data_IF_628376521038
#
_entry.id   IF_628376521038
#
_cell.length_a   1.000
_cell.length_b   1.000
_cell.length_c   1.000
_cell.angle_alpha   90.00
_cell.angle_beta   90.00
_cell.angle_gamma   90.00
#
_symmetry.space_group_name_H-M   'P 1'
#
loop_
_entity.id
_entity.type
_entity.pdbx_description
1 polymer ?
#
# COMPACT_ATOMS: atom_id res chain seq x y z
N UNK A 1 30.62 18.37 1.99
CA UNK A 1 29.66 18.97 2.53
C UNK A 1 29.15 19.00 1.27
N UNK A 2 28.20 18.16 0.65
CA UNK A 2 27.74 18.88 -0.80
C UNK A 2 26.98 20.25 -0.80
N UNK A 3 27.09 20.90 -1.72
CA UNK A 3 26.34 22.22 -2.21
C UNK A 3 24.71 22.21 -2.21
N UNK A 4 24.05 23.44 -1.85
CA UNK A 4 22.64 23.40 -1.91
C UNK A 4 22.48 23.39 -3.52
N UNK A 5 21.56 22.49 -3.71
CA UNK A 5 21.14 22.36 -5.27
C UNK A 5 20.33 21.30 -5.33
N UNK A 6 20.58 20.10 -5.18
CA UNK A 6 19.54 19.11 -5.25
C UNK A 6 19.29 18.37 -4.02
N UNK A 7 18.27 18.44 -3.27
CA UNK A 7 17.46 17.69 -1.98
C UNK A 7 17.12 16.15 -2.85
N UNK A 8 18.23 15.52 -2.23
CA UNK A 8 17.49 14.12 -2.57
C UNK A 8 16.36 13.66 -2.18
N UNK A 9 15.88 12.57 -2.97
CA UNK A 9 14.58 11.75 -3.36
C UNK A 9 13.75 11.90 -1.70
N UNK A 10 14.35 11.51 -0.94
CA UNK A 10 14.18 11.32 0.63
C UNK A 10 13.94 12.35 1.21
N UNK A 11 14.62 13.27 1.10
CA UNK A 11 14.85 14.39 1.73
C UNK A 11 12.94 15.31 1.10
N UNK A 12 13.32 15.34 -0.36
CA UNK A 12 11.60 15.49 -0.99
C UNK A 12 10.51 14.96 -0.68
N UNK A 13 10.56 13.62 -0.13
CA UNK A 13 9.24 12.93 0.05
C UNK A 13 9.13 13.35 1.49
N UNK A 14 10.33 13.52 2.30
CA UNK A 14 10.16 13.90 3.73
C UNK A 14 9.22 15.54 4.32
N UNK A 15 9.99 16.64 3.13
CA UNK A 15 9.14 17.80 2.93
C UNK A 15 7.96 17.45 2.41
N UNK A 16 7.72 17.17 1.44
CA UNK A 16 6.20 17.12 1.11
C UNK A 16 5.56 16.42 1.83
N UNK A 17 5.33 15.40 2.50
CA UNK A 17 4.96 14.76 3.32
C UNK A 17 4.79 15.70 4.53
N UNK A 18 5.47 16.28 5.29
CA UNK A 18 5.39 17.53 6.60
C UNK A 18 4.21 18.54 5.51
N UNK A 19 4.40 19.12 4.69
CA UNK A 19 3.30 19.99 4.51
C UNK A 19 2.40 19.07 4.04
N UNK A 20 1.86 17.84 3.69
CA UNK A 20 0.50 17.93 3.44
C UNK A 20 -0.05 17.09 4.50
N UNK A 21 0.62 16.63 5.73
CA UNK A 21 0.04 16.94 7.02
C UNK A 21 -0.16 18.21 7.62
N UNK A 22 0.15 19.37 7.23
CA UNK A 22 -0.17 20.54 7.74
C UNK A 22 -1.23 20.85 7.02
N UNK A 23 -1.24 20.49 5.95
CA UNK A 23 -2.22 21.18 5.02
C UNK A 23 -3.70 19.96 5.77
N UNK A 24 -3.30 19.23 5.27
CA UNK A 24 -4.66 18.02 6.46
C UNK A 24 -5.30 18.02 7.55
N UNK A 25 -4.25 18.92 8.21
CA UNK A 25 -4.76 19.01 9.69
C UNK A 25 -5.37 20.86 9.59
N UNK A 26 -5.34 21.79 8.61
CA UNK A 26 -5.46 22.90 8.65
C UNK A 26 -7.16 23.00 8.40
N UNK A 27 -7.16 22.28 7.16
CA UNK A 27 -8.44 22.12 6.65
C UNK A 27 -9.17 20.73 6.64
N UNK A 28 -9.02 20.24 7.83
CA UNK A 28 -9.80 19.26 8.61
C UNK A 28 -10.26 17.94 7.17
N UNK A 29 -9.32 18.20 6.65
CA UNK A 29 -9.60 16.42 5.36
C UNK A 29 -8.49 15.81 5.95
N UNK A 30 -8.99 14.62 5.00
CA UNK A 30 -8.23 12.88 4.82
C UNK A 30 -7.10 12.99 3.63
N UNK A 31 -5.80 13.23 3.24
CA UNK A 31 -5.40 12.86 2.16
C UNK A 31 -4.75 11.77 2.07
N UNK A 32 -5.21 11.13 0.66
CA UNK A 32 -4.63 9.73 0.72
C UNK A 32 -3.31 9.76 -0.79
N UNK A 33 -2.34 9.28 -0.45
CA UNK A 33 -1.54 9.03 -1.47
C UNK A 33 -0.78 7.78 -1.59
N UNK A 34 -1.17 7.20 -2.96
CA UNK A 34 -0.26 5.75 -3.85
C UNK A 34 1.02 5.80 -3.75
N UNK A 35 1.94 4.85 -3.16
CA UNK A 35 2.93 5.04 -3.92
C UNK A 35 3.39 3.49 -4.24
N UNK A 36 4.16 3.25 -5.20
CA UNK A 36 4.68 2.36 -5.81
C UNK A 36 5.45 1.58 -4.95
N UNK A 37 5.94 -0.19 -4.48
CA UNK A 37 6.65 -0.76 -4.26
C UNK A 37 7.46 -0.60 -4.64
N UNK A 38 8.96 -1.08 -3.77
CA UNK A 38 10.43 -1.41 -4.61
C UNK A 38 10.36 -2.56 -5.74
N UNK A 39 11.18 -3.03 -6.84
CA UNK A 39 10.93 -3.77 -7.37
C UNK A 39 11.75 -4.79 -6.68
N UNK A 40 12.06 -4.95 -5.90
CA UNK A 40 12.82 -6.22 -4.64
C UNK A 40 11.73 -6.75 -3.63
N UNK A 41 10.70 -5.91 -3.33
CA UNK A 41 9.36 -6.39 -2.87
C UNK A 41 8.56 -7.62 -3.41
N UNK A 42 8.58 -6.94 -4.67
CA UNK A 42 7.86 -8.00 -5.85
C UNK A 42 8.04 -9.60 -5.94
N UNK A 43 9.38 -9.67 -5.71
CA UNK A 43 10.13 -10.79 -6.28
C UNK A 43 10.19 -11.60 -5.16
N UNK A 44 10.68 -11.07 -3.94
CA UNK A 44 11.00 -12.05 -2.56
C UNK A 44 9.73 -13.15 -2.75
N UNK A 45 8.34 -13.05 -2.49
CA UNK A 45 7.47 -13.80 -2.62
C UNK A 45 7.26 -13.75 -0.40
N UNK A 46 7.85 -12.75 -0.09
CA UNK A 46 7.77 -12.07 1.57
C UNK A 46 6.18 -11.34 1.53
N UNK A 47 6.07 -11.13 3.03
CA UNK A 47 4.86 -10.77 2.73
C UNK A 47 5.28 -8.71 2.98
N UNK A 48 4.55 -8.25 2.05
CA UNK A 48 4.66 -6.99 1.93
C UNK A 48 5.02 -5.74 2.95
N UNK A 49 5.64 -5.65 3.68
CA UNK A 49 5.55 -4.35 4.43
C UNK A 49 5.96 -2.81 3.82
N UNK A 50 5.11 -1.89 4.63
CA UNK A 50 5.17 -0.29 4.55
C UNK A 50 6.36 0.22 4.41
N UNK A 51 7.80 -0.37 4.79
CA UNK A 51 9.14 -0.46 4.32
C UNK A 51 9.55 -0.58 3.19
N UNK A 52 8.92 -1.31 2.20
CA UNK A 52 9.17 -1.48 1.06
C UNK A 52 8.77 -0.68 0.13
N UNK A 53 7.89 0.52 0.36
CA UNK A 53 7.48 1.75 -0.41
C UNK A 53 9.19 2.55 -0.64
N UNK A 54 8.95 2.24 -2.38
CA UNK A 54 9.71 3.05 -2.88
C UNK A 54 10.03 4.54 -2.80
N UNK A 55 11.29 5.49 -3.15
CA UNK A 55 11.94 6.15 -2.96
C UNK A 55 11.95 6.78 -1.21
N UNK A 56 11.76 6.63 -0.45
CA UNK A 56 11.82 6.80 1.26
C UNK A 56 11.07 6.24 2.30
N UNK A 57 11.85 6.08 3.45
CA UNK A 57 11.14 5.23 4.83
C UNK A 57 10.36 6.03 5.18
N UNK A 58 10.14 7.47 4.96
CA UNK A 58 9.43 8.51 5.13
C UNK A 58 8.08 8.40 5.29
N UNK A 59 7.66 7.20 4.41
CA UNK A 59 6.19 6.60 3.53
C UNK A 59 5.77 6.82 4.82
N UNK A 60 6.11 5.71 5.83
CA UNK A 60 5.76 4.70 6.64
C UNK A 60 6.25 5.72 8.01
N UNK A 61 7.43 6.43 8.36
CA UNK A 61 7.51 7.16 9.31
C UNK A 61 6.42 8.34 9.36
N UNK A 62 5.91 8.73 8.71
CA UNK A 62 5.72 9.82 8.65
C UNK A 62 3.67 9.67 8.59
N UNK A 63 3.39 8.68 7.51
CA UNK A 63 1.39 8.36 7.67
C UNK A 63 1.42 8.71 8.94
N UNK A 64 -0.51 8.78 9.12
CA UNK A 64 -0.86 7.73 10.13
C UNK A 64 -1.44 6.50 10.14
N UNK A 65 -1.83 6.12 8.75
CA UNK A 65 -1.99 4.90 8.25
C UNK A 65 -1.65 4.57 7.03
N UNK A 66 -1.02 3.32 7.11
CA UNK A 66 -0.31 2.66 5.62
C UNK A 66 -1.22 1.26 5.67
N UNK A 67 -1.81 1.31 4.56
CA UNK A 67 -2.40 0.47 3.78
C UNK A 67 -1.76 -0.49 2.67
N UNK A 68 -1.62 -1.47 2.08
CA UNK A 68 -0.96 -2.58 1.34
C UNK A 68 -1.79 -3.56 0.70
N UNK A 69 -1.91 -2.99 -0.64
CA UNK A 69 -2.86 -3.31 -1.52
C UNK A 69 -2.21 -4.61 -2.43
N UNK A 70 -2.37 -5.88 -1.84
CA UNK A 70 -1.33 -7.21 -2.28
C UNK A 70 -2.81 -8.11 -3.13
N UNK A 71 -2.11 -7.85 -4.96
CA UNK A 71 -2.69 -8.97 -5.95
C UNK A 71 -2.23 -10.10 -5.85
N UNK A 72 -2.21 -11.50 -5.44
CA UNK A 72 -1.61 -12.74 -5.80
C UNK A 72 -1.35 -12.71 -7.02
N UNK A 73 -0.09 -12.68 -8.17
CA UNK A 73 -0.06 -12.84 -9.45
C UNK A 73 0.30 -14.35 -9.26
N UNK A 74 0.10 -15.22 -10.47
CA UNK A 74 0.43 -16.26 -10.90
C UNK A 74 2.26 -16.16 -11.18
N UNK A 75 3.06 -16.86 -10.41
CA UNK A 75 4.41 -16.53 -10.81
C UNK A 75 4.88 -18.39 -11.92
N UNK A 76 3.85 -18.50 -12.22
CA UNK A 76 4.22 -19.87 -13.29
C UNK A 76 2.87 -20.08 -14.07
N UNK A 77 3.37 -20.23 -15.14
CA UNK A 77 1.62 -20.76 -15.80
C UNK A 77 1.15 -21.86 -15.45
N UNK A 78 1.61 -22.54 -14.68
CA UNK A 78 0.73 -23.82 -13.67
C UNK A 78 -0.19 -23.10 -12.82
N UNK A 79 0.14 -22.32 -12.20
CA UNK A 79 -0.39 -21.30 -10.83
C UNK A 79 -1.56 -20.57 -11.75
N UNK A 80 -1.36 -19.91 -12.75
CA UNK A 80 -2.16 -19.41 -13.84
C UNK A 80 -3.13 -19.85 -14.29
N UNK A 81 -2.92 -21.26 -14.66
CA UNK A 81 -4.23 -21.98 -15.05
C UNK A 81 -4.83 -22.40 -13.79
N UNK A 82 -4.34 -22.34 -12.81
CA UNK A 82 -5.56 -22.89 -11.85
C UNK A 82 -5.75 -21.56 -10.91
N UNK A 83 -4.86 -20.52 -11.60
CA UNK A 83 -6.25 -19.03 -11.37
C UNK A 83 -7.51 -18.48 -12.32
N UNK A 84 -7.79 -19.73 -13.28
CA UNK A 84 -9.02 -18.90 -14.07
C UNK A 84 -9.80 -19.58 -12.97
N UNK A 85 -9.86 -20.40 -11.81
CA UNK A 85 -10.94 -21.06 -11.32
C UNK A 85 -10.97 -20.49 -9.46
N UNK A 86 -11.97 -19.32 -9.75
CA UNK A 86 -12.50 -18.92 -8.16
C UNK A 86 -11.35 -18.67 -7.33
N UNK A 87 -10.52 -18.98 -6.78
CA UNK A 87 -9.73 -18.37 -5.98
C UNK A 87 -8.37 -17.30 -5.49
N UNK A 88 -8.25 -17.07 -7.36
CA UNK A 88 -7.43 -15.90 -7.72
C UNK A 88 -7.70 -14.15 -7.84
N UNK A 89 -8.75 -14.57 -8.02
CA UNK A 89 -9.26 -13.09 -8.16
C UNK A 89 -9.09 -12.31 -6.73
N UNK A 90 -9.01 -12.99 -5.67
CA UNK A 90 -8.81 -12.38 -4.25
C UNK A 90 -7.57 -11.15 -3.85
N UNK A 91 -8.29 -10.54 -3.53
CA UNK A 91 -7.17 -9.52 -2.85
C UNK A 91 -6.76 -9.53 -1.63
N UNK A 92 -5.85 -9.26 -1.33
CA UNK A 92 -5.23 -8.94 0.21
C UNK A 92 -5.35 -7.63 0.61
N UNK A 93 -6.00 -6.81 1.36
CA UNK A 93 -5.88 -5.48 1.99
C UNK A 93 -5.17 -5.35 3.82
N UNK A 94 -3.88 -5.19 3.40
CA UNK A 94 -3.95 -5.31 4.82
C UNK A 94 -3.44 -3.91 5.44
N UNK A 95 -3.83 -3.55 6.39
CA UNK A 95 -3.55 -2.61 7.28
C UNK A 95 -2.33 -2.76 8.16
N UNK A 96 -1.17 -2.12 8.00
CA UNK A 96 0.20 -2.25 7.97
C UNK A 96 0.84 -1.69 8.89
N UNK A 97 0.11 0.04 9.21
CA UNK A 97 -0.13 0.73 10.23
C UNK A 97 -1.33 1.87 10.24
N UNK A 98 -1.27 1.73 11.88
CA UNK A 98 -2.00 2.45 12.65
C UNK A 98 -1.55 3.33 13.34
N UNK A 99 -1.52 4.75 13.48
CA UNK A 99 -0.85 5.38 14.64
C UNK A 99 -1.79 6.03 15.59
N UNK A 100 -2.49 5.52 15.41
CA UNK A 100 -3.71 6.34 16.49
C UNK A 100 -5.10 4.88 16.87
N UNK A 101 -4.68 4.13 18.01
CA UNK A 101 -5.55 3.21 18.22
C UNK A 101 -7.25 3.24 18.45
N UNK A 102 -7.44 4.42 18.33
CA UNK A 102 -8.82 5.17 17.96
C UNK A 102 -9.78 4.97 16.67
N UNK A 103 -8.24 4.88 15.95
CA UNK A 103 -8.69 5.22 14.37
C UNK A 103 -8.92 3.57 13.93
N UNK A 104 -8.36 2.47 14.38
CA UNK A 104 -8.77 1.41 14.05
C UNK A 104 -7.78 0.42 14.63
N UNK A 105 -7.37 -0.93 14.11
CA UNK A 105 -6.55 -1.99 14.37
C UNK A 105 -5.83 -2.53 12.92
N UNK A 106 -4.95 -3.00 13.30
CA UNK A 106 -3.90 -3.79 12.08
C UNK A 106 -4.80 -4.97 12.05
N UNK A 107 -4.71 -5.08 10.74
CA UNK A 107 -5.67 -6.50 10.00
C UNK A 107 -5.47 -6.85 9.00
N UNK A 108 -6.06 -7.86 8.18
CA UNK A 108 -5.74 -8.03 6.83
C UNK A 108 -7.40 -8.23 6.79
N UNK A 109 -8.19 -7.61 5.40
CA UNK A 109 -9.12 -7.66 4.59
C UNK A 109 -8.87 -8.48 3.34
N UNK A 110 -9.94 -9.09 2.58
CA UNK A 110 -10.28 -10.06 1.24
C UNK A 110 -11.25 -9.17 0.85
N UNK A 111 -10.77 -8.93 -0.40
CA UNK A 111 -11.78 -8.49 -1.46
C UNK A 111 -11.60 -9.83 -3.09
N UNK A 112 -12.52 -9.35 -3.81
CA UNK A 112 -12.44 -9.89 -5.14
C UNK A 112 -12.58 -9.05 -6.09
N UNK A 113 -11.47 -9.08 -6.75
CA UNK A 113 -10.96 -8.25 -8.20
C UNK A 113 -12.03 -8.45 -9.35
N UNK A 114 -12.33 -7.84 -9.74
CA UNK A 114 -12.86 -8.06 -11.24
C UNK A 114 -12.29 -7.56 -12.57
N UNK A 115 -11.72 -8.38 -13.23
CA UNK A 115 -11.41 -7.87 -14.48
C UNK A 115 -11.41 -7.11 -15.40
N UNK A 116 -13.30 -7.47 -15.55
CA UNK A 116 -13.59 -6.73 -16.47
C UNK A 116 -14.20 -4.92 -16.75
N UNK A 117 -14.16 -4.98 -14.90
CA UNK A 117 -14.78 -3.90 -14.63
C UNK A 117 -13.43 -3.26 -13.82
N UNK A 118 -12.98 -3.95 -13.55
CA UNK A 118 -11.40 -3.17 -12.78
C UNK A 118 -11.89 -2.99 -11.52
N UNK A 119 -13.20 -3.27 -11.07
CA UNK A 119 -13.56 -3.08 -9.89
C UNK A 119 -12.96 -4.02 -8.47
N UNK A 120 -13.64 -3.54 -7.52
CA UNK A 120 -13.51 -4.52 -6.44
C UNK A 120 -14.88 -4.64 -5.60
N UNK A 121 -14.97 -5.85 -5.39
CA UNK A 121 -15.91 -6.78 -4.68
C UNK A 121 -15.54 -7.08 -3.31
N UNK A 122 -17.13 -7.24 -2.57
CA UNK A 122 -16.66 -7.48 -1.19
C UNK A 122 -17.09 -9.09 -1.35
N UNK A 123 -15.52 -9.47 -0.50
CA UNK A 123 -15.62 -11.18 -0.48
C UNK A 123 -16.91 -12.09 0.57
N UNK A 124 -18.60 -11.88 -0.08
CA UNK A 124 -19.69 -12.57 0.65
C UNK A 124 -19.01 -13.66 1.64
N UNK A 125 -19.01 -13.49 2.61
CA UNK A 125 -18.69 -14.52 3.79
C UNK A 125 -20.15 -14.92 4.18
N UNK A 126 -20.49 -16.06 3.54
CA UNK A 126 -21.85 -16.92 4.35
C UNK A 126 -21.23 -17.54 5.46
N UNK A 127 -22.12 -16.72 6.50
CA UNK A 127 -22.13 -17.25 7.65
C UNK A 127 -23.46 -18.83 7.89
#
# INVERSE_FOLDING_TARGET
EMPDGFLSETQVVSTMMSKLQQFAKRYSSHVWIVVHPTKGSQLAGNEPSMYDCCGSAHWFNKCDNGIIVRRPFAKSWAQQMQTSTGSSRQVDIKVDKVRNCYAGHLGTAKLIFNPETRGYEELQISG
#
